data_IF_037920445236
#
_entry.id   IF_037920445236
#
_cell.length_a   1.000
_cell.length_b   1.000
_cell.length_c   1.000
_cell.angle_alpha   90.00
_cell.angle_beta   90.00
_cell.angle_gamma   90.00
#
_symmetry.space_group_name_H-M   'P 1'
#
loop_
_entity.id
_entity.type
_entity.pdbx_description
1 polymer ?
#
# COMPACT_ATOMS: atom_id res chain seq x y z
N UNK A 1 25.56 5.14 -25.03
CA UNK A 1 25.54 5.64 -23.60
C UNK A 1 23.71 5.73 -23.05
N UNK A 2 22.95 5.78 -23.90
CA UNK A 2 21.56 5.93 -23.58
C UNK A 2 20.63 4.48 -22.86
N UNK A 3 21.30 3.56 -23.35
CA UNK A 3 21.15 2.53 -22.91
C UNK A 3 21.61 1.47 -21.81
N UNK A 4 22.96 1.92 -21.52
CA UNK A 4 23.33 1.55 -20.22
C UNK A 4 22.78 2.81 -19.08
N UNK A 5 22.88 3.88 -19.25
CA UNK A 5 21.59 4.59 -18.21
C UNK A 5 20.27 4.11 -17.95
N UNK A 6 19.63 3.92 -18.83
CA UNK A 6 18.22 3.22 -18.81
C UNK A 6 18.84 1.42 -17.74
N UNK A 7 19.94 0.91 -17.93
CA UNK A 7 20.00 -0.21 -17.22
C UNK A 7 20.61 -0.31 -15.84
N UNK A 8 21.47 0.74 -15.86
CA UNK A 8 21.52 1.18 -14.49
C UNK A 8 20.55 1.89 -13.52
N UNK A 9 19.77 2.73 -14.07
CA UNK A 9 18.30 3.24 -13.06
C UNK A 9 18.03 2.38 -13.06
N UNK A 10 17.41 1.10 -13.30
CA UNK A 10 16.64 -0.18 -13.33
C UNK A 10 17.11 -0.93 -12.30
N UNK A 11 18.78 -1.01 -12.44
CA UNK A 11 19.52 -2.01 -11.27
C UNK A 11 19.64 -1.04 -10.15
N UNK A 12 19.99 0.31 -10.00
CA UNK A 12 19.78 1.31 -8.81
C UNK A 12 18.22 1.37 -8.12
N UNK A 13 17.63 1.39 -9.19
CA UNK A 13 16.09 1.09 -8.79
C UNK A 13 15.92 0.01 -7.66
N UNK A 14 16.29 -1.43 -8.55
CA UNK A 14 16.35 -2.84 -7.84
C UNK A 14 16.80 -2.93 -6.39
N UNK A 15 18.09 -2.10 -6.50
CA UNK A 15 18.97 -1.89 -4.99
C UNK A 15 18.58 -1.22 -4.00
N UNK A 16 17.87 0.30 -4.21
CA UNK A 16 17.02 0.86 -3.06
C UNK A 16 15.84 0.32 -2.94
N UNK A 17 15.45 -0.39 -3.22
CA UNK A 17 14.08 -1.30 -3.38
C UNK A 17 14.48 -2.28 -2.02
N UNK A 18 15.61 -2.87 -1.94
CA UNK A 18 15.78 -3.49 -0.97
C UNK A 18 16.61 -2.94 0.33
N UNK A 19 16.82 -1.85 0.17
CA UNK A 19 17.64 -1.17 1.32
C UNK A 19 16.99 -0.89 2.38
N UNK A 20 15.01 -0.64 1.94
CA UNK A 20 14.38 -0.57 3.59
C UNK A 20 14.19 -1.57 4.66
N UNK A 21 14.33 -3.02 4.52
CA UNK A 21 15.08 -3.88 5.36
C UNK A 21 16.37 -3.92 6.07
N UNK A 22 16.96 -3.09 5.67
CA UNK A 22 18.26 -3.02 6.54
C UNK A 22 18.40 -1.29 7.05
N UNK A 23 17.59 -0.98 6.49
CA UNK A 23 17.07 0.69 7.26
C UNK A 23 16.46 0.58 8.32
N UNK A 24 15.06 -0.33 8.41
CA UNK A 24 14.53 -0.31 9.34
C UNK A 24 14.82 -0.62 10.57
N UNK A 25 15.65 -1.76 10.23
CA UNK A 25 17.02 -2.40 11.79
C UNK A 25 17.59 -0.66 12.29
N UNK A 26 17.75 0.14 11.29
CA UNK A 26 18.57 0.57 11.97
C UNK A 26 18.30 1.65 12.37
N UNK A 27 16.92 2.23 11.58
CA UNK A 27 16.29 3.41 11.82
C UNK A 27 15.85 2.96 13.39
N UNK A 28 15.10 1.06 13.59
CA UNK A 28 14.66 1.50 15.42
C UNK A 28 15.67 1.40 16.08
N UNK A 29 16.91 0.39 15.84
CA UNK A 29 18.51 1.29 17.04
C UNK A 29 18.11 2.01 16.89
N UNK A 30 18.53 3.65 16.02
CA UNK A 30 18.30 4.75 16.48
C UNK A 30 17.69 5.57 16.85
N UNK A 31 16.57 5.43 16.89
CA UNK A 31 15.27 5.62 17.30
C UNK A 31 15.28 5.61 18.97
N UNK A 32 15.52 4.05 19.24
CA UNK A 32 15.54 3.68 20.45
C UNK A 32 16.91 4.54 21.40
N UNK A 33 18.29 4.69 20.50
CA UNK A 33 19.44 5.52 21.25
C UNK A 33 19.03 6.90 21.38
N UNK A 34 18.38 7.47 20.69
CA UNK A 34 17.80 8.89 20.85
C UNK A 34 16.95 9.32 21.98
N UNK A 35 15.90 7.79 21.99
CA UNK A 35 14.90 7.93 23.57
C UNK A 35 15.69 7.94 24.85
N UNK A 36 16.83 7.01 24.94
CA UNK A 36 18.11 6.64 26.13
C UNK A 36 18.25 7.98 26.02
N UNK A 37 19.03 8.42 25.16
CA UNK A 37 19.90 9.72 24.86
C UNK A 37 18.70 11.20 25.56
N UNK A 38 17.73 11.21 24.98
CA UNK A 38 16.73 12.16 25.46
C UNK A 38 17.05 12.13 27.31
N UNK A 39 17.37 13.55 27.99
CA UNK A 39 17.74 13.98 29.38
C UNK A 39 16.25 14.24 29.63
N UNK A 40 15.36 13.59 29.84
CA UNK A 40 13.93 13.83 30.49
C UNK A 40 14.05 13.06 31.49
N UNK A 41 14.77 13.71 32.50
CA UNK A 41 14.55 13.47 33.98
C UNK A 41 15.06 14.60 35.20
N UNK A 42 15.92 15.26 34.94
CA UNK A 42 16.59 16.15 36.16
C UNK A 42 16.74 17.88 36.12
N UNK A 43 15.91 18.25 34.94
CA UNK A 43 15.71 19.90 34.97
C UNK A 43 14.37 20.62 35.48
N UNK A 44 13.17 19.19 35.26
CA UNK A 44 11.90 19.52 36.05
C UNK A 44 12.09 19.68 37.42
N UNK A 45 13.14 18.95 38.16
CA UNK A 45 12.79 19.34 39.89
C UNK A 45 13.52 20.38 40.39
N UNK A 46 14.01 21.35 39.90
CA UNK A 46 14.45 23.00 40.48
C UNK A 46 14.07 23.94 40.22
N UNK A 47 12.73 23.52 40.04
CA UNK A 47 11.75 24.50 39.26
C UNK A 47 10.49 24.78 40.10
N UNK A 48 9.98 24.19 41.14
CA UNK A 48 9.12 24.00 41.90
C UNK A 48 8.91 25.11 42.89
N UNK A 49 8.85 26.00 43.43
CA UNK A 49 8.37 27.28 43.97
C UNK A 49 8.38 28.07 43.03
N UNK A 50 7.14 29.22 43.99
CA UNK A 50 6.00 30.55 43.07
C UNK A 50 5.62 29.60 41.67
N UNK A 51 3.79 29.99 42.01
CA UNK A 51 2.69 30.11 41.32
C UNK A 51 1.77 29.09 40.64
N UNK A 52 0.68 29.43 41.67
CA UNK A 52 -0.62 29.21 41.03
C UNK A 52 -1.72 27.98 40.21
N UNK A 53 -2.38 27.46 40.87
CA UNK A 53 -2.60 25.94 40.48
C UNK A 53 -3.70 26.77 38.97
N UNK A 54 -3.40 26.84 38.14
CA UNK A 54 -4.02 26.84 36.42
C UNK A 54 -3.97 25.71 36.35
N UNK A 55 -5.49 24.89 35.71
CA UNK A 55 -5.08 23.28 34.89
C UNK A 55 -4.51 23.17 33.96
N UNK A 56 -3.26 22.44 33.60
CA UNK A 56 -2.38 21.92 33.47
C UNK A 56 -2.67 20.87 32.45
N UNK A 57 -3.31 21.05 31.30
CA UNK A 57 -3.82 20.05 30.70
C UNK A 57 -2.01 19.02 30.50
N UNK A 58 -2.03 18.39 31.16
CA UNK A 58 -1.04 16.73 30.59
C UNK A 58 -0.83 16.63 29.04
N UNK A 59 0.40 17.05 28.80
CA UNK A 59 0.74 16.56 27.40
C UNK A 59 0.82 15.55 27.23
N UNK A 60 -0.40 14.59 26.54
CA UNK A 60 0.02 13.39 26.09
C UNK A 60 1.21 12.49 25.67
N UNK A 61 1.42 12.09 26.19
CA UNK A 61 3.07 11.42 26.29
C UNK A 61 3.01 10.47 25.00
N UNK A 62 3.28 11.24 23.79
CA UNK A 62 3.79 10.58 22.64
C UNK A 62 4.53 9.57 22.80
N UNK A 63 4.48 8.55 22.90
CA UNK A 63 4.96 7.59 22.97
C UNK A 63 5.80 7.06 21.45
N UNK A 64 6.86 7.16 21.23
CA UNK A 64 7.86 6.95 19.74
C UNK A 64 7.31 5.92 18.93
N UNK A 65 6.77 5.56 17.51
CA UNK A 65 6.47 4.70 17.22
C UNK A 65 7.03 3.51 17.17
N UNK A 66 6.69 2.35 17.64
CA UNK A 66 7.42 1.28 17.35
C UNK A 66 7.23 0.82 15.91
N UNK A 67 7.60 1.28 15.06
CA UNK A 67 7.55 1.18 13.74
C UNK A 67 7.58 -0.39 13.38
N UNK A 68 8.81 -1.49 13.95
CA UNK A 68 8.93 -2.51 13.69
C UNK A 68 7.88 -2.85 14.26
N UNK A 69 7.28 -3.21 15.58
CA UNK A 69 6.48 -3.86 16.08
C UNK A 69 5.28 -3.31 15.73
N UNK A 70 4.63 -2.31 14.82
CA UNK A 70 3.77 -1.64 13.94
C UNK A 70 3.97 -2.72 12.62
N UNK A 71 4.94 -2.66 11.84
CA UNK A 71 4.94 -3.85 10.96
C UNK A 71 5.00 -4.87 10.91
N UNK A 72 5.56 -5.92 12.25
CA UNK A 72 5.12 -7.28 12.49
C UNK A 72 4.42 -6.88 13.31
N UNK A 73 3.16 -6.29 13.94
CA UNK A 73 1.80 -6.38 13.79
C UNK A 73 0.95 -6.18 12.82
N UNK A 74 1.26 -5.64 11.44
CA UNK A 74 0.62 -5.94 10.26
C UNK A 74 1.38 -6.68 9.34
N UNK A 75 2.40 -7.95 9.82
CA UNK A 75 3.00 -8.59 9.41
C UNK A 75 2.33 -10.02 9.85
N UNK A 76 1.82 -9.43 11.30
CA UNK A 76 1.16 -10.56 11.76
C UNK A 76 -0.46 -11.06 12.03
N UNK A 77 -1.04 -9.96 12.07
CA UNK A 77 -2.43 -9.86 11.65
C UNK A 77 -2.51 -10.25 9.79
N UNK A 78 -1.96 -9.68 9.31
CA UNK A 78 -2.23 -10.42 7.64
C UNK A 78 -2.01 -11.49 7.22
N UNK A 79 -0.47 -12.20 7.61
CA UNK A 79 -0.23 -12.93 7.50
C UNK A 79 -0.48 -14.42 8.33
N UNK A 80 -0.16 -13.99 9.57
CA UNK A 80 -1.09 -15.42 10.30
C UNK A 80 -2.00 -15.71 10.28
N UNK A 81 -3.25 -14.67 11.16
CA UNK A 81 -4.21 -14.79 10.69
C UNK A 81 -5.09 -15.58 9.45
N UNK A 82 -4.73 -14.44 8.37
CA UNK A 82 -5.43 -15.01 7.43
C UNK A 82 -5.00 -16.02 6.90
N UNK A 83 -3.54 -16.06 6.43
CA UNK A 83 -3.08 -18.02 6.52
C UNK A 83 -3.68 -19.17 7.24
N UNK A 84 -3.50 -18.76 8.09
CA UNK A 84 -3.97 -19.54 8.94
C UNK A 84 -5.03 -20.15 9.44
N UNK A 85 -5.92 -19.06 8.56
CA UNK A 85 -7.70 -19.44 8.90
C UNK A 85 -8.21 -20.35 7.26
N UNK A 86 -6.95 -19.84 6.52
CA UNK A 86 -7.36 -20.05 5.14
C UNK A 86 -7.04 -21.81 4.74
N UNK A 87 -5.64 -22.00 5.35
CA UNK A 87 -4.77 -23.55 5.56
C UNK A 87 -5.72 -24.31 6.92
N UNK A 88 -6.53 -23.72 7.95
CA UNK A 88 -7.02 -24.48 8.89
C UNK A 88 -8.60 -24.87 8.05
N UNK A 89 -9.17 -23.52 7.44
CA UNK A 89 -10.19 -23.74 6.27
C UNK A 89 -10.15 -24.85 5.16
N UNK A 90 -9.28 -24.95 4.29
CA UNK A 90 -9.02 -25.84 3.51
C UNK A 90 -8.01 -27.31 4.05
N UNK A 91 -7.45 -27.50 4.85
CA UNK A 91 -6.57 -28.39 5.49
C UNK A 91 -7.53 -29.10 6.74
N UNK A 92 -8.04 -28.26 7.10
CA UNK A 92 -8.69 -29.02 8.51
C UNK A 92 -10.24 -29.38 8.26
N UNK A 93 -10.74 -27.99 8.16
CA UNK A 93 -12.47 -27.72 8.28
C UNK A 93 -12.97 -28.70 6.90
N UNK A 94 -13.02 -28.80 5.77
CA UNK A 94 -13.31 -29.31 4.32
C UNK A 94 -12.65 -30.67 4.60
N UNK A 95 -11.52 -30.87 4.87
CA UNK A 95 -11.35 -32.94 4.72
C UNK A 95 -12.22 -33.24 5.88
N UNK A 96 -12.34 -32.53 7.57
CA UNK A 96 -13.29 -32.99 8.32
C UNK A 96 -14.93 -33.50 8.16
N UNK A 97 -15.19 -31.94 6.82
CA UNK A 97 -16.53 -31.79 6.86
C UNK A 97 -16.89 -33.18 5.49
N UNK A 98 -15.85 -33.51 5.11
CA UNK A 98 -15.44 -34.26 3.80
C UNK A 98 -15.82 -35.58 4.20
N UNK A 99 -15.06 -36.25 4.91
CA UNK A 99 -15.10 -37.32 6.17
C UNK A 99 -16.85 -37.52 6.66
N UNK A 100 -16.96 -36.80 7.60
CA UNK A 100 -18.46 -36.23 7.84
C UNK A 100 -19.86 -36.75 6.86
N UNK A 101 -19.79 -35.95 5.74
CA UNK A 101 -20.54 -36.67 4.63
C UNK A 101 -20.57 -37.71 4.21
N UNK A 102 -18.88 -38.11 3.77
CA UNK A 102 -18.76 -39.32 3.71
C UNK A 102 -19.55 -40.93 4.86
N UNK A 103 -19.18 -40.73 5.94
CA UNK A 103 -19.92 -41.40 7.11
C UNK A 103 -21.13 -41.19 6.92
N UNK A 104 -21.98 -40.12 6.63
CA UNK A 104 -23.34 -40.18 7.17
C UNK A 104 -24.19 -40.60 5.90
N UNK A 105 -23.21 -40.61 4.78
CA UNK A 105 -24.53 -40.79 3.50
C UNK A 105 -23.45 -41.64 2.85
N UNK A 106 -22.34 -42.23 2.66
CA UNK A 106 -21.74 -43.57 2.41
C UNK A 106 -22.26 -44.37 1.63
N UNK A 107 -23.50 -44.75 2.96
CA UNK A 107 -24.30 -46.11 2.64
C UNK A 107 -25.00 -46.19 1.77
N UNK A 108 -25.75 -44.68 0.90
CA UNK A 108 -26.56 -44.74 -0.12
C UNK A 108 -25.54 -44.36 -1.41
N UNK A 109 -25.32 -45.07 -2.58
CA UNK A 109 -24.36 -44.89 -3.57
C UNK A 109 -24.36 -44.08 -4.83
N UNK A 110 -23.43 -43.19 -4.33
CA UNK A 110 -22.86 -41.60 -5.06
C UNK A 110 -23.79 -40.84 -4.55
N UNK A 111 -24.23 -41.02 -3.05
CA UNK A 111 -25.05 -39.52 -2.79
C UNK A 111 -24.16 -38.62 -2.07
N UNK A 112 -23.16 -39.23 -1.33
CA UNK A 112 -21.81 -38.65 -0.69
C UNK A 112 -21.69 -37.92 -1.72
N UNK A 113 -21.38 -37.91 -2.29
CA UNK A 113 -20.28 -37.45 -3.95
C UNK A 113 -21.10 -35.82 -4.12
N UNK A 114 -22.45 -36.38 -4.27
CA UNK A 114 -23.48 -35.65 -4.55
C UNK A 114 -23.60 -34.79 -3.61
N UNK A 115 -23.70 -34.18 -2.77
CA UNK A 115 -23.76 -33.75 -1.50
C UNK A 115 -22.32 -32.85 -1.29
N UNK A 116 -21.24 -33.65 -1.67
CA UNK A 116 -20.11 -32.83 -1.59
C UNK A 116 -19.87 -32.04 -2.76
N UNK A 117 -19.96 -32.67 -4.12
CA UNK A 117 -19.92 -31.38 -5.05
C UNK A 117 -20.84 -30.27 -4.91
N UNK A 118 -21.91 -30.01 -4.04
CA UNK A 118 -22.51 -28.88 -4.16
C UNK A 118 -22.02 -28.17 -2.82
N UNK A 119 -21.33 -28.61 -1.83
CA UNK A 119 -21.22 -28.23 -0.51
C UNK A 119 -20.31 -27.35 -0.37
N UNK A 120 -19.27 -28.00 -1.29
CA UNK A 120 -17.63 -27.61 -1.45
C UNK A 120 -17.74 -26.10 -1.67
N UNK A 121 -18.08 -26.18 -3.11
CA UNK A 121 -18.28 -24.80 -3.37
C UNK A 121 -19.03 -23.73 -2.73
N UNK A 122 -20.31 -24.02 -1.96
CA UNK A 122 -21.32 -23.46 -1.11
C UNK A 122 -20.20 -23.20 -0.07
N UNK A 123 -19.21 -23.41 0.78
CA UNK A 123 -19.22 -23.34 2.08
C UNK A 123 -17.50 -22.36 1.35
N UNK A 124 -16.92 -22.72 0.71
CA UNK A 124 -15.49 -21.95 0.09
C UNK A 124 -16.09 -20.77 -0.14
N UNK A 125 -16.78 -20.37 -1.35
CA UNK A 125 -17.69 -19.26 -1.15
C UNK A 125 -18.30 -18.21 0.02
N UNK A 126 -19.03 -19.07 0.91
CA UNK A 126 -19.36 -18.26 2.25
C UNK A 126 -18.03 -17.78 3.31
N UNK A 127 -17.24 -18.94 3.04
CA UNK A 127 -15.62 -18.65 4.35
C UNK A 127 -15.47 -16.78 3.31
N UNK A 128 -15.00 -17.39 1.68
CA UNK A 128 -14.27 -16.29 1.66
C UNK A 128 -15.16 -15.21 1.45
N UNK A 129 -16.52 -14.80 1.36
CA UNK A 129 -17.60 -14.08 1.61
C UNK A 129 -17.46 -13.06 2.89
N UNK A 130 -17.73 -14.01 3.96
CA UNK A 130 -18.54 -13.32 5.44
C UNK A 130 -16.58 -13.38 6.29
N UNK A 131 -15.82 -14.33 6.21
CA UNK A 131 -14.67 -14.25 6.46
C UNK A 131 -13.18 -13.45 5.84
N UNK A 132 -12.94 -14.42 5.36
CA UNK A 132 -11.14 -13.79 4.03
C UNK A 132 -11.92 -12.00 3.62
N UNK A 133 -12.87 -11.69 3.57
CA UNK A 133 -13.35 -10.91 2.46
C UNK A 133 -13.29 -9.46 3.26
N UNK A 134 -13.87 -9.25 4.34
CA UNK A 134 -14.13 -8.26 5.37
C UNK A 134 -12.96 -8.03 5.87
N UNK A 135 -12.10 -9.14 6.71
CA UNK A 135 -10.91 -8.80 6.99
C UNK A 135 -9.99 -8.00 6.37
N UNK A 136 -10.09 -8.52 5.26
CA UNK A 136 -8.94 -8.15 3.71
C UNK A 136 -9.20 -7.01 3.76
N UNK A 137 -10.43 -6.25 3.83
CA UNK A 137 -10.58 -4.52 3.76
C UNK A 137 -10.42 -4.53 5.06
N UNK A 138 -10.38 -5.06 6.05
CA UNK A 138 -10.00 -4.15 7.42
C UNK A 138 -9.19 -4.06 7.58
N UNK A 139 -7.98 -5.28 7.05
CA UNK A 139 -6.42 -5.35 7.01
C UNK A 139 -5.99 -4.30 6.30
N UNK A 140 -6.33 -3.97 5.33
CA UNK A 140 -6.02 -3.29 4.09
C UNK A 140 -6.50 -1.20 4.91
N UNK A 141 -7.42 -1.22 5.38
CA UNK A 141 -7.34 0.08 6.21
C UNK A 141 -6.57 -0.07 7.71
N UNK A 142 -6.39 -0.74 8.40
CA UNK A 142 -5.25 -0.74 9.07
C UNK A 142 -4.04 -0.43 8.83
N UNK A 143 -3.60 -1.20 7.93
CA UNK A 143 -2.32 -1.17 7.06
C UNK A 143 -2.28 0.45 6.88
N UNK A 144 -3.25 0.90 6.11
CA UNK A 144 -2.63 1.87 5.31
C UNK A 144 -2.40 3.15 6.35
N UNK A 145 -3.40 2.85 7.90
CA UNK A 145 -3.19 3.98 8.66
C UNK A 145 -1.83 3.68 9.44
N UNK A 146 -1.19 3.10 9.41
CA UNK A 146 0.24 2.11 9.93
C UNK A 146 1.08 2.81 8.48
N UNK A 147 1.00 2.29 7.57
CA UNK A 147 1.59 2.52 6.22
C UNK A 147 2.34 4.92 6.34
N UNK A 148 1.13 4.99 6.87
CA UNK A 148 1.37 6.83 7.01
C UNK A 148 2.03 6.49 7.89
N UNK A 149 1.86 6.41 9.34
CA UNK A 149 2.87 6.87 10.18
C UNK A 149 4.39 6.57 10.66
N UNK A 150 4.39 5.41 9.76
CA UNK A 150 5.68 4.80 9.13
C UNK A 150 6.69 5.51 8.16
N UNK A 151 5.85 6.06 7.23
CA UNK A 151 6.17 7.49 6.15
C UNK A 151 7.02 8.50 6.87
N UNK A 152 6.13 9.19 7.76
CA UNK A 152 5.95 10.31 8.42
C UNK A 152 7.22 9.96 9.55
N UNK A 153 7.62 8.93 9.93
CA UNK A 153 8.56 8.64 11.30
C UNK A 153 9.93 9.02 10.41
N UNK A 154 10.07 7.87 9.23
CA UNK A 154 11.21 7.49 7.74
C UNK A 154 11.44 8.92 7.60
N UNK A 155 10.36 9.78 6.98
CA UNK A 155 10.33 11.34 6.45
C UNK A 155 10.96 12.08 7.59
N UNK A 156 10.61 12.08 8.21
CA UNK A 156 10.81 13.03 10.10
C UNK A 156 12.67 12.83 10.36
N UNK A 157 13.26 11.57 10.00
CA UNK A 157 14.25 11.35 10.15
C UNK A 157 15.06 11.30 8.92
N UNK A 158 14.77 11.63 7.79
CA UNK A 158 15.62 11.83 6.98
C UNK A 158 15.57 13.07 6.74
N UNK A 159 14.67 13.90 6.36
CA UNK A 159 14.57 15.40 5.76
C UNK A 159 13.80 16.19 7.12
N UNK A 160 13.39 16.07 8.14
CA UNK A 160 13.14 16.91 8.73
C UNK A 160 11.98 17.06 9.22
N UNK A 161 11.06 18.08 9.42
CA UNK A 161 9.33 18.22 9.62
C UNK A 161 9.07 18.34 7.83
N UNK A 162 7.51 17.37 7.96
CA UNK A 162 6.66 17.73 6.36
C UNK A 162 6.23 18.90 5.74
N UNK A 163 6.59 19.03 4.93
CA UNK A 163 5.82 20.40 3.98
C UNK A 163 4.28 20.20 3.99
N UNK A 164 3.54 20.49 4.65
CA UNK A 164 2.05 20.24 4.74
C UNK A 164 1.41 21.21 3.35
N UNK A 165 0.82 20.68 2.43
CA UNK A 165 0.02 21.36 1.53
C UNK A 165 -0.58 22.53 2.33
N UNK A 166 -0.89 23.96 1.90
CA UNK A 166 -0.96 25.42 2.51
C UNK A 166 -2.88 25.09 3.01
N UNK A 167 -3.75 24.05 2.39
CA UNK A 167 -5.17 23.91 2.67
C UNK A 167 -5.28 22.27 2.43
N UNK A 168 -6.25 22.09 3.73
CA UNK A 168 -6.88 20.88 3.94
C UNK A 168 -7.92 20.51 2.56
N UNK A 169 -8.15 21.37 1.88
CA UNK A 169 -9.45 21.12 1.00
C UNK A 169 -8.29 20.79 -0.33
N UNK A 170 -7.77 21.32 -0.59
CA UNK A 170 -6.22 20.83 -1.67
C UNK A 170 -5.64 19.28 -1.00
N UNK A 171 -5.57 19.04 0.05
CA UNK A 171 -5.17 17.81 0.54
C UNK A 171 -6.42 16.83 0.18
N UNK A 172 -7.23 16.82 0.33
CA UNK A 172 -8.46 16.31 0.39
C UNK A 172 -8.60 15.99 -1.09
N UNK A 173 -8.88 16.69 -2.10
CA UNK A 173 -9.01 16.73 -3.37
C UNK A 173 -7.57 15.81 -4.61
N UNK A 174 -6.48 16.53 -3.71
CA UNK A 174 -5.28 15.61 -3.90
C UNK A 174 -5.25 13.94 -4.07
N UNK A 175 -5.48 13.78 -2.79
CA UNK A 175 -5.65 12.15 -1.90
C UNK A 175 -7.07 11.73 -2.78
N UNK A 176 -8.21 12.51 -2.98
CA UNK A 176 -9.60 11.60 -3.95
C UNK A 176 -8.49 11.70 -5.23
N UNK A 177 -8.30 12.27 -6.02
CA UNK A 177 -7.97 12.26 -7.33
C UNK A 177 -6.63 11.42 -7.44
N UNK A 178 -5.59 11.14 -6.49
CA UNK A 178 -4.79 10.12 -6.70
C UNK A 178 -5.10 8.65 -6.49
N UNK A 179 -6.31 8.61 -5.33
CA UNK A 179 -6.77 7.50 -5.48
C UNK A 179 -8.18 7.29 -6.65
N UNK A 180 -8.25 7.58 -7.17
CA UNK A 180 -9.15 7.64 -8.11
C UNK A 180 -8.31 7.01 -9.89
N UNK A 181 -7.21 8.07 -9.97
CA UNK A 181 -5.82 7.12 -10.78
C UNK A 181 -5.54 6.46 -10.43
N UNK A 182 -5.18 6.31 -9.70
CA UNK A 182 -4.52 4.57 -9.14
C UNK A 182 -5.26 3.54 -9.02
N UNK A 183 -6.57 3.87 -9.23
CA UNK A 183 -7.73 2.45 -9.28
C UNK A 183 -8.24 2.14 -10.66
N UNK A 184 -8.20 2.97 -11.12
CA UNK A 184 -8.25 3.22 -13.15
C UNK A 184 -7.15 2.41 -13.67
N UNK A 185 -5.82 3.06 -13.06
CA UNK A 185 -4.81 2.86 -13.79
C UNK A 185 -4.52 0.96 -13.08
N UNK A 186 -5.02 0.64 -11.84
CA UNK A 186 -4.67 -1.19 -11.44
C UNK A 186 -5.92 -1.60 -12.98
N UNK A 187 -7.18 -1.28 -13.21
CA UNK A 187 -7.77 -1.63 -13.91
C UNK A 187 -7.39 -1.61 -15.56
N UNK A 188 -6.60 -0.67 -15.73
CA UNK A 188 -6.27 -0.24 -17.14
C UNK A 188 -5.33 -1.60 -16.97
N UNK A 189 -4.33 -1.98 -15.96
CA UNK A 189 -3.05 -2.92 -16.45
C UNK A 189 -3.94 -4.01 -16.13
N UNK A 190 -4.99 -4.90 -15.51
CA UNK A 190 -5.51 -5.67 -16.02
C UNK A 190 -5.93 -6.08 -17.28
N UNK A 191 -6.51 -4.95 -18.02
CA UNK A 191 -7.00 -5.02 -19.32
C UNK A 191 -5.69 -5.65 -20.62
N UNK A 192 -4.87 -4.98 -20.07
CA UNK A 192 -3.44 -4.94 -20.61
C UNK A 192 -3.35 -6.42 -20.65
N UNK A 193 -3.49 -7.39 -19.43
CA UNK A 193 -3.08 -8.75 -19.36
C UNK A 193 -3.85 -9.66 -19.94
N UNK A 194 -5.22 -8.83 -20.59
CA UNK A 194 -6.07 -9.62 -21.53
C UNK A 194 -5.76 -9.61 -22.57
N UNK A 195 -4.42 -8.53 -23.03
CA UNK A 195 -4.10 -8.79 -24.33
C UNK A 195 -3.61 -10.23 -25.08
N UNK A 196 -4.43 -10.32 -26.32
CA UNK A 196 -3.83 -11.96 -26.92
C UNK A 196 -2.81 -12.19 -27.68
N UNK A 197 -1.94 -11.10 -27.07
CA UNK A 197 -0.31 -11.37 -27.71
C UNK A 197 0.27 -11.63 -26.32
N UNK A 198 0.06 -12.82 -25.97
CA UNK A 198 0.42 -13.69 -24.46
C UNK A 198 1.95 -12.72 -23.31
N UNK A 199 3.11 -12.55 -24.26
CA UNK A 199 4.07 -12.19 -23.93
C UNK A 199 4.39 -10.85 -23.64
N UNK A 200 3.19 -10.18 -24.48
CA UNK A 200 3.54 -8.41 -24.82
C UNK A 200 2.51 -8.37 -23.59
N UNK A 201 1.14 -8.52 -23.42
CA UNK A 201 0.65 -8.89 -22.57
C UNK A 201 1.36 -8.46 -21.28
N UNK A 202 1.87 -9.79 -20.27
CA UNK A 202 2.43 -9.88 -19.43
C UNK A 202 3.70 -8.83 -18.90
N UNK A 203 4.40 -8.41 -20.41
CA UNK A 203 5.51 -7.76 -20.19
C UNK A 203 4.83 -6.14 -19.36
N UNK A 204 3.72 -5.90 -20.59
CA UNK A 204 3.43 -4.81 -20.26
C UNK A 204 2.74 -4.62 -18.82
N UNK A 205 1.71 -5.25 -18.55
CA UNK A 205 1.01 -5.44 -17.07
C UNK A 205 2.23 -5.63 -16.49
N UNK A 206 3.35 -5.89 -15.97
CA UNK A 206 4.37 -5.85 -15.39
C UNK A 206 4.62 -4.67 -15.25
N UNK A 207 5.28 -3.93 -16.38
CA UNK A 207 5.74 -2.76 -16.20
C UNK A 207 4.45 -2.04 -15.93
N UNK A 208 3.24 -1.92 -15.88
CA UNK A 208 2.23 -0.90 -15.20
C UNK A 208 2.39 -1.25 -13.59
N UNK A 209 2.31 -3.12 -13.23
CA UNK A 209 2.60 -2.91 -11.79
C UNK A 209 3.57 -2.40 -10.89
N UNK A 210 5.14 -2.32 -11.65
CA UNK A 210 6.23 -1.62 -11.03
C UNK A 210 5.97 -0.25 -10.87
N UNK A 211 5.34 0.66 -11.67
CA UNK A 211 5.08 2.05 -11.75
C UNK A 211 4.12 2.38 -11.06
N UNK A 212 2.70 1.11 -11.00
CA UNK A 212 2.25 1.71 -10.00
C UNK A 212 2.67 1.53 -8.42
N UNK A 213 3.44 0.71 -7.89
CA UNK A 213 3.78 -0.19 -6.70
C UNK A 213 4.96 1.42 -6.46
N UNK A 214 5.88 1.49 -7.25
CA UNK A 214 6.46 2.75 -7.23
C UNK A 214 5.48 3.86 -6.56
N UNK A 215 4.90 4.31 -7.30
CA UNK A 215 3.96 5.43 -7.05
C UNK A 215 3.39 5.18 -5.64
N UNK A 216 2.49 4.58 -4.87
CA UNK A 216 2.27 3.84 -3.91
C UNK A 216 3.06 4.40 -2.76
N UNK A 217 4.74 3.61 -2.89
CA UNK A 217 5.63 3.74 -2.14
C UNK A 217 6.23 5.36 -1.74
N UNK A 218 6.62 5.94 -3.02
CA UNK A 218 7.00 6.97 -3.04
C UNK A 218 5.87 8.30 -2.77
N UNK A 219 4.70 8.11 -2.96
CA UNK A 219 3.44 8.77 -2.81
C UNK A 219 3.70 9.31 -1.73
N UNK A 220 3.76 8.48 -0.41
CA UNK A 220 4.02 8.81 1.62
C UNK A 220 5.25 10.19 1.52
N UNK A 221 6.38 9.77 0.69
CA UNK A 221 7.65 10.48 0.64
C UNK A 221 6.97 12.27 -0.12
N UNK A 222 6.48 11.92 -1.27
CA UNK A 222 6.25 13.40 -2.21
C UNK A 222 5.05 13.85 -1.69
N UNK A 223 4.35 13.41 -0.89
CA UNK A 223 3.36 14.22 -0.18
C UNK A 223 3.75 14.78 0.84
N UNK A 224 4.86 14.40 1.87
CA UNK A 224 5.60 15.28 3.13
C UNK A 224 6.54 16.15 2.25
N UNK A 225 6.57 16.03 1.00
CA UNK A 225 7.00 17.32 0.17
C UNK A 225 6.67 18.05 -0.30
N UNK A 226 5.22 18.41 -0.31
CA UNK A 226 4.13 18.76 -0.68
C UNK A 226 3.66 19.00 -2.34
N UNK A 227 4.59 17.89 -2.90
CA UNK A 227 3.96 17.69 -4.49
C UNK A 227 2.80 17.16 -4.51
N UNK A 228 1.74 18.02 -5.54
CA UNK A 228 0.70 17.93 -5.87
C UNK A 228 0.53 15.89 -7.20
N UNK A 229 0.00 15.50 -7.33
CA UNK A 229 -0.17 13.81 -8.13
C UNK A 229 0.24 14.23 -9.31
N UNK A 230 -0.47 15.54 -9.80
CA UNK A 230 0.52 15.69 -11.46
C UNK A 230 1.77 15.68 -11.58
N UNK A 231 2.38 16.14 -10.45
CA UNK A 231 3.87 16.44 -10.44
C UNK A 231 4.19 14.98 -10.20
N UNK A 232 3.88 13.93 -9.21
CA UNK A 232 4.35 12.87 -8.76
C UNK A 232 4.50 12.50 -10.30
N UNK A 233 3.10 11.85 -11.47
CA UNK A 233 3.25 11.28 -12.25
C UNK A 233 4.14 11.36 -13.18
N UNK A 234 4.30 13.00 -13.10
CA UNK A 234 5.09 13.35 -14.55
C UNK A 234 6.80 13.21 -14.10
N UNK A 235 7.08 13.17 -12.60
CA UNK A 235 8.02 12.28 -12.53
C UNK A 235 8.47 11.35 -12.65
N UNK A 236 7.29 10.47 -12.31
CA UNK A 236 7.76 8.68 -12.66
C UNK A 236 7.78 8.45 -14.02
N UNK A 237 6.66 9.18 -14.85
CA UNK A 237 6.73 8.86 -15.97
C UNK A 237 7.69 9.50 -16.70
N UNK A 238 8.86 10.30 -16.82
CA UNK A 238 10.16 10.81 -16.77
C UNK A 238 11.38 10.63 -16.43
N UNK A 239 11.28 9.34 -15.42
CA UNK A 239 12.07 8.67 -14.90
C UNK A 239 12.02 7.19 -14.21
N UNK A 240 10.97 6.34 -15.30
CA UNK A 240 10.29 5.25 -15.33
C UNK A 240 11.63 4.47 -15.46
N UNK A 241 13.07 4.05 -15.65
CA UNK A 241 13.21 3.29 -15.87
C UNK A 241 13.85 3.07 -14.03
N UNK A 242 13.72 3.85 -13.42
CA UNK A 242 14.50 4.01 -12.00
C UNK A 242 13.24 3.11 -11.26
N UNK A 243 11.86 3.83 -11.86
CA UNK A 243 10.31 3.16 -10.54
C UNK A 243 10.04 1.84 -11.19
N UNK A 244 10.87 1.41 -12.26
CA UNK A 244 10.31 0.19 -12.82
C UNK A 244 11.40 -1.21 -12.72
N UNK A 245 12.56 -0.51 -12.19
CA UNK A 245 13.81 -1.46 -11.10
C UNK A 245 13.33 -1.29 -9.33
N UNK A 246 12.49 -0.19 -9.06
CA UNK A 246 12.09 -0.33 -7.30
C UNK A 246 10.99 -0.75 -7.60
N UNK A 247 9.61 -0.64 -8.36
CA UNK A 247 9.00 -1.41 -8.07
C UNK A 247 9.00 -3.01 -8.60
N UNK A 248 10.08 -3.68 -8.95
CA UNK A 248 9.81 -4.75 -10.02
C UNK A 248 9.63 -6.44 -9.16
N UNK A 249 10.57 -5.95 -7.60
CA UNK A 249 10.46 -7.07 -6.82
C UNK A 249 9.53 -7.21 -5.98
N UNK A 250 8.48 -6.08 -5.93
CA UNK A 250 7.06 -6.34 -4.98
C UNK A 250 5.98 -6.50 -6.20
N UNK A 251 6.25 -6.22 -7.56
CA UNK A 251 5.35 -6.72 -8.60
C UNK A 251 5.28 -8.11 -9.13
N UNK A 252 6.41 -8.79 -8.94
CA UNK A 252 6.93 -9.97 -9.06
C UNK A 252 6.88 -11.30 -8.13
N UNK A 253 6.55 -10.50 -6.51
CA UNK A 253 6.83 -11.37 -5.67
C UNK A 253 4.79 -11.43 -5.23
N UNK A 254 4.53 -9.98 -5.51
CA UNK A 254 2.94 -10.24 -5.84
C UNK A 254 2.23 -10.97 -7.09
N UNK A 255 3.12 -11.03 -8.06
CA UNK A 255 2.45 -12.01 -9.24
C UNK A 255 2.39 -13.61 -8.72
N UNK A 256 3.54 -14.07 -8.13
CA UNK A 256 3.38 -15.46 -7.78
C UNK A 256 2.52 -16.52 -8.00
N UNK A 257 1.67 -15.51 -6.42
CA UNK A 257 0.64 -16.46 -6.26
C UNK A 257 -1.11 -16.32 -7.15
N UNK A 258 -1.71 -17.57 -7.11
CA UNK A 258 -2.64 -17.34 -8.48
C UNK A 258 -3.63 -16.51 -7.59
N UNK A 259 -3.63 -16.45 -6.44
CA UNK A 259 -5.06 -16.19 -6.26
C UNK A 259 -4.27 -14.51 -5.63
N UNK A 260 -5.84 -13.66 -6.21
CA UNK A 260 -5.44 -11.90 -5.36
C UNK A 260 -5.62 -12.03 -4.13
N UNK A 261 -6.32 -12.47 -3.39
CA UNK A 261 -6.13 -12.37 -2.19
C UNK A 261 -5.03 -12.61 -1.32
N UNK A 262 -4.40 -13.87 -1.77
CA UNK A 262 -3.24 -14.16 -1.33
C UNK A 262 -1.78 -13.02 -1.72
N UNK A 263 -2.20 -12.55 -3.16
CA UNK A 263 -0.98 -11.68 -3.71
C UNK A 263 -1.08 -10.29 -2.77
N UNK A 264 -2.96 -9.97 -2.71
CA UNK A 264 -2.91 -9.00 -1.56
C UNK A 264 -2.21 -8.82 -0.23
N UNK A 265 -2.27 -10.06 0.48
CA UNK A 265 -1.53 -10.56 1.46
C UNK A 265 0.04 -10.08 1.61
N UNK A 266 0.51 -10.72 0.37
CA UNK A 266 2.12 -10.82 -0.12
C UNK A 266 2.53 -8.89 0.09
N UNK A 267 1.73 -8.03 -0.75
CA UNK A 267 1.87 -6.94 -0.87
C UNK A 267 2.07 -6.20 0.64
N UNK A 268 0.55 -6.64 1.38
CA UNK A 268 0.49 -5.79 2.27
C UNK A 268 1.90 -5.85 3.64
N UNK A 269 2.37 -6.84 3.61
CA UNK A 269 3.23 -7.36 4.31
C UNK A 269 4.97 -6.52 4.01
N UNK A 270 5.48 -7.34 2.44
CA UNK A 270 6.18 -6.28 1.96
C UNK A 270 6.37 -4.63 1.81
N UNK A 271 5.06 -4.20 1.49
CA UNK A 271 5.00 -2.60 1.32
C UNK A 271 5.28 -1.82 2.51
N UNK A 272 5.30 -1.79 3.53
CA UNK A 272 6.11 -1.04 4.50
C UNK A 272 7.77 -0.34 4.02
N UNK A 273 8.11 -1.87 3.92
CA UNK A 273 9.42 -1.99 3.94
C UNK A 273 9.56 -1.37 2.45
N UNK A 274 9.13 -1.23 1.31
CA UNK A 274 9.43 -0.25 0.14
C UNK A 274 8.81 1.28 0.69
N UNK A 275 7.90 1.24 1.66
CA UNK A 275 7.94 3.00 1.98
C UNK A 275 8.92 3.79 3.24
N UNK A 276 9.10 2.70 3.64
CA UNK A 276 11.08 2.95 4.45
C UNK A 276 12.03 3.09 2.94
N UNK A 277 12.26 1.98 2.19
CA UNK A 277 13.00 2.15 1.32
C UNK A 277 12.98 3.44 0.07
N UNK A 278 11.56 3.68 -0.11
CA UNK A 278 11.26 5.12 -1.24
C UNK A 278 11.29 6.32 0.06
N UNK A 279 11.19 6.20 1.37
CA UNK A 279 11.89 7.41 1.77
C UNK A 279 13.39 8.31 1.74
N UNK A 280 14.32 6.86 1.86
CA UNK A 280 15.74 7.03 1.93
C UNK A 280 15.66 6.88 0.51
N UNK A 281 15.41 6.60 -0.64
CA UNK A 281 15.75 6.42 -1.79
C UNK A 281 15.95 7.75 -2.73
N UNK A 282 17.30 7.93 -3.14
CA UNK A 282 17.50 8.88 -4.64
C UNK A 282 17.29 8.59 -5.55
N UNK A 283 16.27 8.79 -6.82
CA UNK A 283 15.77 8.35 -7.72
C UNK A 283 17.13 8.60 -9.08
N UNK A 284 17.45 8.21 -9.42
CA UNK A 284 18.16 8.71 -10.69
C UNK A 284 17.40 9.03 -12.23
N UNK A 285 17.80 10.45 -11.89
CA UNK A 285 17.22 11.19 -12.85
C UNK A 285 18.15 11.48 -14.67
N UNK A 286 17.48 11.89 -15.41
CA UNK A 286 17.93 12.12 -16.79
C UNK A 286 18.76 11.17 -17.54
N UNK A 287 17.88 10.30 -17.73
CA UNK A 287 18.86 8.58 -18.40
C UNK A 287 17.99 8.97 -19.60
N UNK A 288 16.66 8.96 -19.33
CA UNK A 288 15.73 8.75 -20.60
C UNK A 288 14.93 9.95 -21.02
N UNK A 289 14.88 10.25 -22.29
CA UNK A 289 14.30 11.59 -23.27
C UNK A 289 12.81 10.92 -23.49
N UNK A 290 12.55 10.08 -23.19
CA UNK A 290 11.22 9.67 -23.44
C UNK A 290 10.51 8.98 -22.74
N UNK A 291 9.70 10.00 -22.22
CA UNK A 291 8.67 9.89 -20.79
C UNK A 291 7.35 8.64 -21.58
N UNK A 292 7.69 7.85 -20.36
CA UNK A 292 6.14 6.63 -20.26
C UNK A 292 5.17 7.34 -20.32
N UNK A 293 4.19 7.72 -20.99
CA UNK A 293 2.68 8.55 -21.02
C UNK A 293 2.09 7.36 -20.33
N UNK A 294 1.69 6.43 -19.42
CA UNK A 294 1.17 5.43 -19.28
C UNK A 294 -0.33 5.98 -18.40
N UNK A 295 0.26 6.78 -17.53
CA UNK A 295 -1.01 7.32 -16.53
C UNK A 295 -1.66 8.30 -17.39
N UNK A 296 -2.12 8.96 -19.07
CA UNK A 296 -2.58 9.41 -19.46
C UNK A 296 -3.77 9.37 -19.77
N UNK A 297 -4.36 8.05 -20.14
CA UNK A 297 -5.38 7.45 -20.11
C UNK A 297 -5.88 7.40 -19.58
N UNK A 298 -6.07 7.35 -18.17
CA UNK A 298 -6.49 7.60 -16.99
C UNK A 298 -6.79 9.11 -16.59
N UNK A 299 -5.84 9.73 -16.63
CA UNK A 299 -5.67 10.96 -16.16
C UNK A 299 -7.12 11.60 -16.99
N UNK A 300 -6.80 11.32 -18.16
CA UNK A 300 -8.58 11.55 -19.09
C UNK A 300 -9.90 11.51 -18.78
N UNK A 301 -9.79 9.89 -18.29
CA UNK A 301 -10.97 9.26 -17.76
C UNK A 301 -10.96 10.08 -16.52
N UNK A 302 -10.06 10.48 -15.23
CA UNK A 302 -10.61 10.84 -13.90
C UNK A 302 -10.71 12.71 -14.40
N UNK A 303 -10.03 13.09 -15.29
CA UNK A 303 -10.33 14.12 -15.37
C UNK A 303 -12.45 14.76 -15.76
N UNK A 304 -12.28 13.59 -16.89
CA UNK A 304 -13.86 13.37 -17.01
C UNK A 304 -14.78 13.31 -16.66
N UNK A 305 -14.37 12.27 -15.13
CA UNK A 305 -15.57 12.10 -14.15
C UNK A 305 -15.33 13.39 -13.28
N UNK A 306 -14.84 13.93 -12.91
CA UNK A 306 -14.47 15.16 -12.26
C UNK A 306 -14.88 16.39 -12.55
N UNK A 307 -14.97 16.44 -14.01
CA UNK A 307 -15.59 17.80 -15.23
C UNK A 307 -17.49 17.11 -14.68
N UNK A 308 -17.55 15.74 -14.78
CA UNK A 308 -18.90 15.77 -15.20
C UNK A 308 -19.52 16.13 -13.56
N UNK A 309 -19.05 15.56 -12.69
CA UNK A 309 -19.79 15.55 -11.47
C UNK A 309 -19.66 16.78 -10.43
N UNK A 310 -18.45 17.81 -10.82
CA UNK A 310 -18.98 19.33 -10.55
C UNK A 310 -19.83 19.94 -11.12
N UNK A 311 -19.44 19.93 -13.00
CA UNK A 311 -20.54 20.67 -13.48
C UNK A 311 -21.80 20.65 -13.64
N UNK A 312 -22.33 19.23 -12.89
CA UNK A 312 -24.09 18.71 -12.95
C UNK A 312 -24.28 19.58 -11.30
N UNK A 313 -23.36 19.68 -10.38
CA UNK A 313 -23.86 20.06 -8.88
C UNK A 313 -24.20 21.23 -9.81
N UNK A 314 -23.35 22.30 -10.53
CA UNK A 314 -22.89 23.95 -10.32
C UNK A 314 -24.32 24.44 -11.40
N UNK A 315 -24.98 23.49 -12.29
CA UNK A 315 -26.14 23.60 -12.60
C UNK A 315 -27.18 23.13 -11.90
N UNK A 316 -27.36 22.72 -11.07
CA UNK A 316 -28.44 22.53 -10.07
C UNK A 316 -28.63 23.44 -9.02
N UNK A 317 -27.21 23.87 -8.99
CA UNK A 317 -27.69 25.05 -7.24
C UNK A 317 -27.99 26.05 -8.34
N UNK A 318 -27.98 26.55 -9.52
CA UNK A 318 -28.39 27.55 -10.16
C UNK A 318 -30.24 27.47 -10.15
N UNK A 319 -30.89 26.59 -10.87
CA UNK A 319 -32.07 26.23 -10.73
C UNK A 319 -33.11 26.06 -9.40
N UNK A 320 -32.32 26.15 -8.42
CA UNK A 320 -33.32 26.28 -6.81
C UNK A 320 -32.94 27.24 -6.35
N UNK A 321 -32.23 28.38 -6.90
CA UNK A 321 -32.40 29.85 -6.76
C UNK A 321 -33.20 30.68 -7.93
N UNK A 322 -33.88 30.13 -8.60
CA UNK A 322 -34.93 30.84 -9.57
C UNK A 322 -36.25 30.52 -8.98
#
# INVERSE_FOLDING_TARGET
MKFQGILYAVFKGFVDSLKGTIVIFYLDKNIRERALKSPTREHSARRKESATPEVAAVPKKHEEPKILTRTLQCCGLNGVVFWCSIIIFECLVLPSLKYLVSFLFGHSSGMDKSVWFWMKPFLSWTFSATWVLPLFILSKVVNSLWFQDIADSAYRYSRGRPQLLSSVSKLIADTLFSILVQALFLVQSMLVSMLPIAPVGDIVCLVHMCLLYSLYAFEYKWFNMGWELHKRLTFLEGNWPYFVGFGLPLAVLTAIPSSYIVSGCVFSILFPLFIISGNEAEPVTGVCDCPLQLFSPVIAISNAIFSKTIGKKASSHSKTRR
#
